data_IF_682608170194
#
_entry.id   IF_682608170194
#
_cell.length_a   1.000
_cell.length_b   1.000
_cell.length_c   1.000
_cell.angle_alpha   90.00
_cell.angle_beta   90.00
_cell.angle_gamma   90.00
#
_symmetry.space_group_name_H-M   'P 1'
#
loop_
_entity.id
_entity.type
_entity.pdbx_description
1 polymer ?
#
# COMPACT_ATOMS: atom_id res chain seq x y z
N UNK A 1 -75.26 15.59 -38.13
CA UNK A 1 -74.71 14.99 -36.35
C UNK A 1 -74.10 13.46 -36.15
N UNK A 2 -74.96 12.80 -36.56
CA UNK A 2 -74.38 11.45 -36.81
C UNK A 2 -72.96 10.87 -37.48
N UNK A 3 -72.50 11.71 -38.87
CA UNK A 3 -71.38 11.47 -39.01
C UNK A 3 -70.63 12.30 -38.68
N UNK A 4 -70.38 13.80 -38.20
CA UNK A 4 -69.40 14.12 -37.47
C UNK A 4 -69.04 13.76 -36.13
N UNK A 5 -69.90 12.92 -35.62
CA UNK A 5 -70.00 12.25 -34.10
C UNK A 5 -68.46 11.11 -34.67
N UNK A 6 -68.98 10.34 -35.59
CA UNK A 6 -68.31 9.06 -36.29
C UNK A 6 -67.15 9.51 -36.39
N UNK A 7 -66.93 10.51 -37.09
CA UNK A 7 -65.51 11.02 -38.13
C UNK A 7 -64.43 11.33 -36.42
N UNK A 8 -64.66 12.25 -35.57
CA UNK A 8 -64.61 12.72 -34.21
C UNK A 8 -64.01 11.10 -33.69
N UNK A 9 -64.80 10.18 -33.12
CA UNK A 9 -64.41 9.21 -32.64
C UNK A 9 -63.63 8.61 -33.12
N UNK A 10 -63.39 8.45 -34.73
CA UNK A 10 -62.22 7.62 -35.02
C UNK A 10 -61.01 8.39 -35.16
N UNK A 11 -61.05 9.74 -35.25
CA UNK A 11 -59.74 10.31 -35.22
C UNK A 11 -58.95 10.40 -33.30
N UNK A 12 -60.37 10.57 -32.13
CA UNK A 12 -59.61 10.09 -31.17
C UNK A 12 -59.07 9.04 -30.99
N UNK A 13 -59.55 8.10 -31.46
CA UNK A 13 -59.55 6.17 -31.78
C UNK A 13 -57.82 6.21 -32.13
N UNK A 14 -57.79 6.96 -33.14
CA UNK A 14 -56.76 6.93 -33.90
C UNK A 14 -55.52 7.58 -33.36
N UNK A 15 -55.72 8.98 -32.27
CA UNK A 15 -54.60 9.30 -31.91
C UNK A 15 -54.15 8.79 -30.36
N UNK A 16 -55.56 8.40 -29.50
CA UNK A 16 -55.13 7.04 -28.42
C UNK A 16 -54.30 6.01 -29.26
N UNK A 17 -54.39 5.54 -30.44
CA UNK A 17 -53.94 3.99 -30.56
C UNK A 17 -52.41 4.38 -30.72
N UNK A 18 -51.87 5.87 -31.77
CA UNK A 18 -50.98 6.48 -31.63
C UNK A 18 -50.02 6.38 -30.37
N UNK A 19 -50.62 7.26 -29.73
CA UNK A 19 -50.33 7.71 -28.51
C UNK A 19 -49.86 6.19 -27.43
N UNK A 20 -50.55 5.44 -27.31
CA UNK A 20 -50.21 3.99 -26.83
C UNK A 20 -49.02 3.24 -27.35
N UNK A 21 -48.99 3.28 -29.01
CA UNK A 21 -47.52 2.54 -29.41
C UNK A 21 -46.66 3.55 -29.35
N UNK A 22 -46.47 4.42 -29.43
CA UNK A 22 -45.35 5.34 -28.44
C UNK A 22 -45.06 5.40 -27.67
N UNK A 23 -45.92 5.42 -26.56
CA UNK A 23 -45.52 5.00 -25.08
C UNK A 23 -45.04 3.95 -24.95
N UNK A 24 -45.71 2.88 -25.64
CA UNK A 24 -44.94 1.47 -25.23
C UNK A 24 -43.60 1.18 -26.13
N UNK A 25 -43.42 1.78 -27.15
CA UNK A 25 -41.87 2.47 -27.51
C UNK A 25 -41.05 2.70 -27.01
N UNK A 26 -41.41 3.85 -26.21
CA UNK A 26 -40.85 5.02 -25.31
C UNK A 26 -40.23 4.02 -23.62
N UNK A 27 -41.22 3.21 -23.38
CA UNK A 27 -41.00 2.47 -22.19
C UNK A 27 -40.24 1.55 -22.52
N UNK A 28 -40.17 0.73 -23.75
CA UNK A 28 -39.55 -0.41 -24.26
C UNK A 28 -37.69 0.24 -24.59
N UNK A 29 -37.57 0.95 -25.24
CA UNK A 29 -36.42 1.68 -25.38
C UNK A 29 -36.12 2.46 -23.91
N UNK A 30 -36.04 3.24 -23.35
CA UNK A 30 -35.84 3.92 -21.83
C UNK A 30 -35.65 2.66 -20.75
N UNK A 31 -36.87 1.73 -21.20
CA UNK A 31 -36.62 1.10 -19.76
C UNK A 31 -35.33 -0.07 -20.47
N UNK A 32 -35.18 -0.27 -21.35
CA UNK A 32 -34.32 -1.14 -21.72
C UNK A 32 -32.52 -0.20 -21.40
N UNK A 33 -32.11 0.84 -21.91
CA UNK A 33 -31.31 1.66 -21.28
C UNK A 33 -31.57 1.69 -19.93
N UNK A 34 -32.72 1.59 -18.89
CA UNK A 34 -32.72 1.67 -17.69
C UNK A 34 -32.12 0.16 -17.05
N UNK A 35 -32.55 -0.38 -17.31
CA UNK A 35 -31.98 -1.79 -16.83
C UNK A 35 -30.45 -2.48 -17.35
N UNK A 36 -30.00 -2.05 -18.76
CA UNK A 36 -28.93 -2.35 -19.11
C UNK A 36 -27.72 -1.12 -18.08
N UNK A 37 -28.09 -0.18 -17.60
CA UNK A 37 -27.28 0.73 -16.76
C UNK A 37 -27.38 0.29 -15.31
N UNK A 38 -28.61 -0.60 -15.15
CA UNK A 38 -28.57 -0.84 -13.63
C UNK A 38 -27.49 -2.30 -14.15
N UNK A 39 -28.10 -2.97 -15.29
CA UNK A 39 -26.72 -4.49 -14.92
C UNK A 39 -25.37 -4.08 -15.02
N UNK A 40 -24.97 -3.23 -15.81
CA UNK A 40 -23.92 -2.56 -16.14
C UNK A 40 -23.40 -1.98 -14.72
N UNK A 41 -24.00 -0.81 -13.80
CA UNK A 41 -23.83 -0.55 -12.39
C UNK A 41 -23.63 -1.77 -10.98
N UNK A 42 -24.09 -2.92 -11.58
CA UNK A 42 -24.37 -4.32 -10.55
C UNK A 42 -22.89 -5.33 -11.00
N UNK A 43 -22.73 -5.77 -12.10
CA UNK A 43 -21.95 -6.08 -13.14
C UNK A 43 -19.97 -5.02 -12.41
N UNK A 44 -20.19 -4.10 -12.79
CA UNK A 44 -19.16 -2.86 -12.23
C UNK A 44 -18.90 -2.95 -10.38
N UNK A 45 -20.04 -3.22 -9.51
CA UNK A 45 -19.83 -3.37 -8.37
C UNK A 45 -19.42 -4.82 -7.70
N UNK A 46 -19.99 -4.80 -8.84
CA UNK A 46 -19.45 -6.92 -7.99
C UNK A 46 -17.59 -7.17 -8.53
N UNK A 47 -17.32 -6.62 -9.53
CA UNK A 47 -16.01 -6.73 -9.93
C UNK A 47 -15.38 -5.89 -9.12
N UNK A 48 -15.50 -4.48 -8.87
CA UNK A 48 -14.99 -3.30 -8.23
C UNK A 48 -14.71 -4.54 -6.74
N UNK A 49 -15.78 -4.89 -6.23
CA UNK A 49 -15.35 -5.72 -4.72
C UNK A 49 -14.88 -6.86 -4.56
N UNK A 50 -14.75 -7.38 -5.70
CA UNK A 50 -13.86 -8.63 -6.24
C UNK A 50 -12.31 -8.41 -6.62
N UNK A 51 -11.75 -6.85 -6.75
CA UNK A 51 -10.81 -6.94 -6.63
C UNK A 51 -9.25 -7.30 -5.61
N UNK A 52 -9.91 -6.98 -4.19
CA UNK A 52 -9.19 -7.45 -3.02
C UNK A 52 -9.32 -9.10 -3.18
N UNK A 53 -10.11 -9.82 -3.82
CA UNK A 53 -9.34 -11.45 -4.11
C UNK A 53 -8.47 -11.31 -5.01
N UNK A 54 -8.13 -10.72 -5.58
CA UNK A 54 -7.09 -10.79 -6.94
C UNK A 54 -5.74 -9.85 -6.47
N UNK A 55 -5.80 -9.37 -4.95
CA UNK A 55 -4.59 -8.82 -4.78
C UNK A 55 -4.59 -9.19 -3.59
N UNK A 56 -5.08 -9.65 -2.01
CA UNK A 56 -4.71 -9.95 -1.08
C UNK A 56 -4.61 -11.42 -0.92
N UNK A 57 -3.90 -12.31 -0.76
CA UNK A 57 -3.99 -13.46 -0.61
C UNK A 57 -3.42 -13.98 1.04
N UNK A 58 -4.44 -13.65 1.83
CA UNK A 58 -4.01 -13.95 3.44
C UNK A 58 -4.08 -15.31 4.05
N UNK A 59 -4.65 -16.05 3.02
CA UNK A 59 -5.06 -17.57 3.25
C UNK A 59 -3.98 -18.40 2.44
N UNK A 60 -3.17 -18.22 1.47
CA UNK A 60 -1.91 -18.54 0.99
C UNK A 60 -1.38 -18.86 1.65
N UNK A 61 -0.16 -19.98 1.49
CA UNK A 61 -0.59 -21.42 2.03
C UNK A 61 -2.14 -21.39 2.92
N UNK A 62 -3.18 -22.32 2.13
CA UNK A 62 -4.41 -22.34 2.88
C UNK A 62 -4.31 -22.19 4.79
N UNK A 63 -3.14 -22.82 5.11
CA UNK A 63 -3.19 -22.29 7.11
C UNK A 63 -2.71 -21.32 7.53
N UNK A 64 -2.50 -20.33 6.51
CA UNK A 64 -1.29 -19.27 6.75
C UNK A 64 -2.53 -18.26 7.88
N UNK A 65 -3.86 -18.31 7.91
CA UNK A 65 -4.11 -17.80 8.65
C UNK A 65 -4.24 -18.46 10.37
N UNK A 66 -4.57 -19.74 10.59
CA UNK A 66 -4.40 -20.73 11.44
C UNK A 66 -2.84 -21.08 12.60
N UNK A 67 -1.92 -21.09 11.58
CA UNK A 67 -0.93 -21.04 11.77
C UNK A 67 0.71 -20.37 11.68
N UNK A 68 1.16 -19.73 12.45
CA UNK A 68 2.00 -18.74 12.22
C UNK A 68 2.72 -19.32 13.11
N UNK A 69 3.81 -19.51 12.18
CA UNK A 69 5.50 -19.85 12.74
C UNK A 69 5.66 -18.34 14.06
N UNK A 70 6.44 -18.86 14.84
CA UNK A 70 7.08 -18.34 16.26
C UNK A 70 8.29 -18.21 16.16
N UNK A 71 9.09 -16.84 15.76
CA UNK A 71 10.62 -16.44 15.77
C UNK A 71 11.15 -17.67 16.46
N UNK A 72 11.19 -18.22 17.48
CA UNK A 72 11.76 -19.01 18.43
C UNK A 72 11.83 -20.31 17.69
N UNK A 73 11.05 -20.55 16.75
CA UNK A 73 11.29 -21.92 15.67
C UNK A 73 12.84 -21.36 15.16
N UNK A 74 13.15 -20.16 15.20
CA UNK A 74 14.26 -19.83 14.23
C UNK A 74 15.41 -20.06 15.81
N UNK A 75 15.33 -20.13 16.81
CA UNK A 75 15.51 -19.19 17.96
C UNK A 75 16.20 -17.91 17.82
N UNK A 76 15.28 -17.14 17.68
CA UNK A 76 14.86 -15.63 17.76
C UNK A 76 15.04 -15.29 19.41
N UNK A 77 15.19 -14.26 19.81
CA UNK A 77 14.40 -13.90 20.52
C UNK A 77 13.46 -12.99 20.63
N UNK A 78 12.59 -12.81 20.70
CA UNK A 78 11.14 -11.69 20.58
C UNK A 78 10.12 -11.43 21.83
N UNK A 79 9.59 -10.26 21.35
CA UNK A 79 8.30 -9.87 22.01
C UNK A 79 6.96 -10.28 20.89
N UNK A 80 5.84 -10.81 21.13
CA UNK A 80 4.71 -11.00 20.54
C UNK A 80 3.96 -9.66 20.96
N UNK A 81 3.32 -8.84 20.48
CA UNK A 81 2.86 -7.32 20.80
C UNK A 81 1.49 -7.56 19.47
N UNK A 82 0.17 -7.26 20.40
CA UNK A 82 -0.95 -7.14 19.71
C UNK A 82 -1.17 -5.44 20.48
N UNK A 83 -1.36 -4.66 19.31
CA UNK A 83 -1.78 -3.33 19.32
C UNK A 83 -3.06 -2.73 18.83
N UNK A 84 -4.43 -2.16 18.97
CA UNK A 84 -5.21 -1.80 18.28
C UNK A 84 -4.65 -0.60 17.31
N UNK A 85 -4.78 -0.63 16.36
CA UNK A 85 -4.58 0.35 15.30
C UNK A 85 -5.80 1.60 15.40
N UNK A 86 -5.92 2.83 15.20
CA UNK A 86 -6.95 4.02 15.07
C UNK A 86 -8.58 3.39 14.61
N UNK A 87 -8.85 2.11 13.81
CA UNK A 87 -9.89 1.61 13.39
C UNK A 87 -10.29 0.65 14.44
N UNK A 88 -9.45 0.60 15.81
CA UNK A 88 -9.91 -0.51 16.65
C UNK A 88 -9.66 -1.76 16.40
N UNK A 89 -8.90 -2.09 15.70
CA UNK A 89 -8.68 -3.67 15.07
C UNK A 89 -7.26 -4.22 15.50
N UNK A 90 -7.26 -5.18 16.34
CA UNK A 90 -5.99 -5.63 16.58
C UNK A 90 -5.12 -6.08 15.32
N UNK A 91 -3.72 -5.53 15.67
CA UNK A 91 -2.66 -5.84 14.54
C UNK A 91 -1.65 -6.78 15.57
N UNK A 92 -1.31 -7.92 15.21
CA UNK A 92 -0.03 -8.51 15.68
C UNK A 92 1.05 -8.50 14.46
N UNK A 93 2.04 -7.87 15.79
CA UNK A 93 3.65 -8.18 15.53
C UNK A 93 4.80 -8.92 16.22
N UNK A 94 5.55 -9.03 15.22
CA UNK A 94 6.67 -9.56 16.24
C UNK A 94 7.78 -8.37 16.35
N UNK A 95 8.43 -8.55 17.53
CA UNK A 95 9.49 -7.66 17.60
C UNK A 95 10.88 -8.60 17.81
N UNK A 96 11.77 -8.43 17.52
CA UNK A 96 12.72 -9.15 17.27
C UNK A 96 14.32 -8.67 17.72
N UNK A 97 14.32 -8.58 18.85
CA UNK A 97 15.88 -7.50 19.69
C UNK A 97 17.05 -8.26 18.95
N UNK A 98 18.38 -7.93 18.78
CA UNK A 98 19.85 -8.26 19.22
C UNK A 98 19.79 -8.58 21.08
N UNK A 99 20.38 -9.47 21.23
CA UNK A 99 20.72 -9.68 22.73
C UNK A 99 21.44 -8.50 23.50
N UNK A 100 22.61 -8.56 22.77
CA UNK A 100 23.66 -7.11 22.94
C UNK A 100 23.18 -5.80 22.54
N UNK A 101 23.16 -4.43 23.07
CA UNK A 101 23.14 -3.02 22.43
C UNK A 101 21.89 -3.18 21.80
N UNK A 102 20.83 -3.50 21.91
CA UNK A 102 19.76 -3.34 21.18
C UNK A 102 19.15 -1.62 20.99
N UNK A 103 19.80 -1.10 21.94
CA UNK A 103 19.17 0.47 21.94
C UNK A 103 19.92 1.22 21.01
N UNK A 104 21.27 0.62 20.56
CA UNK A 104 22.11 1.81 19.84
C UNK A 104 22.37 1.01 18.31
N UNK A 105 21.64 -0.11 18.18
CA UNK A 105 21.52 -0.50 16.59
C UNK A 105 20.36 0.02 15.44
N UNK A 106 20.57 -0.42 14.95
CA UNK A 106 19.21 -0.14 13.65
C UNK A 106 17.84 -1.18 14.27
N UNK A 107 16.94 -0.64 14.26
CA UNK A 107 15.60 -1.29 13.65
C UNK A 107 14.75 -1.33 12.43
N UNK A 108 14.19 -2.58 11.79
CA UNK A 108 14.37 -2.94 10.61
C UNK A 108 12.12 -2.87 10.56
N UNK A 109 11.49 -1.87 10.42
CA UNK A 109 10.00 -1.67 10.29
C UNK A 109 10.00 -2.88 9.08
N UNK A 110 9.79 -4.06 8.93
CA UNK A 110 9.53 -5.06 7.94
C UNK A 110 7.70 -5.14 7.34
N UNK A 111 7.71 -5.04 6.41
CA UNK A 111 6.35 -4.96 5.36
C UNK A 111 6.53 -6.20 4.44
N UNK A 112 5.40 -7.26 4.82
CA UNK A 112 5.46 -7.84 3.63
C UNK A 112 5.00 -7.94 2.75
N UNK A 113 4.81 -9.08 1.75
CA UNK A 113 4.12 -9.22 0.15
C UNK A 113 2.10 -9.48 0.43
N UNK A 114 2.03 -9.68 -0.77
CA UNK A 114 0.66 -9.75 -0.67
C UNK A 114 0.25 -11.21 0.03
N UNK A 115 0.93 -12.44 -0.22
CA UNK A 115 0.01 -13.58 -0.23
C UNK A 115 1.15 -13.98 1.05
N UNK A 116 0.65 -14.68 2.12
CA UNK A 116 1.39 -15.44 3.27
C UNK A 116 1.44 -14.50 4.48
N UNK A 117 1.91 -14.78 5.61
CA UNK A 117 2.27 -14.31 6.53
C UNK A 117 3.20 -13.92 7.39
N UNK A 118 3.55 -13.17 8.63
CA UNK A 118 4.85 -12.63 9.23
C UNK A 118 5.88 -13.92 9.32
N UNK A 119 4.95 -14.98 10.06
CA UNK A 119 5.59 -16.32 10.13
C UNK A 119 6.44 -16.95 9.06
N UNK A 120 6.24 -16.89 7.69
CA UNK A 120 6.69 -17.59 6.59
C UNK A 120 7.24 -16.21 6.23
N UNK A 121 7.82 -15.37 6.48
CA UNK A 121 9.26 -14.37 6.24
C UNK A 121 10.33 -14.18 7.14
N UNK A 122 10.04 -15.17 8.32
CA UNK A 122 11.09 -16.12 9.12
C UNK A 122 12.38 -16.26 9.06
N UNK A 123 12.43 -16.80 8.16
CA UNK A 123 14.00 -17.64 7.58
C UNK A 123 14.72 -16.37 6.93
N UNK A 124 14.09 -15.33 6.08
CA UNK A 124 14.64 -14.09 5.63
C UNK A 124 14.60 -13.17 6.89
N UNK A 125 14.01 -12.80 8.09
CA UNK A 125 14.39 -11.85 8.98
C UNK A 125 15.04 -13.05 10.01
N UNK A 126 15.44 -14.08 10.11
CA UNK A 126 16.75 -14.56 11.15
C UNK A 126 17.88 -14.31 10.25
N UNK A 127 18.14 -13.81 9.02
CA UNK A 127 19.43 -13.95 7.96
C UNK A 127 19.60 -12.46 8.63
N UNK A 128 18.45 -11.71 8.13
CA UNK A 128 18.59 -9.94 8.04
C UNK A 128 18.98 -9.52 9.72
N UNK A 129 18.71 -10.30 10.40
CA UNK A 129 18.77 -10.46 12.03
C UNK A 129 20.28 -10.66 12.42
N UNK A 130 20.97 -11.69 11.62
CA UNK A 130 22.36 -12.41 12.05
C UNK A 130 23.48 -11.91 10.87
N UNK A 131 22.74 -11.04 9.59
CA UNK A 131 24.00 -10.76 8.84
C UNK A 131 23.92 -9.44 8.75
N UNK A 132 22.95 -8.56 9.42
CA UNK A 132 23.02 -7.38 9.16
C UNK A 132 22.98 -6.81 11.11
N UNK A 133 22.89 -7.86 12.10
CA UNK A 133 23.20 -6.90 13.33
C UNK A 133 22.27 -6.40 13.71
N UNK A 134 21.16 -5.72 13.24
CA UNK A 134 19.75 -4.80 13.29
C UNK A 134 18.43 -6.00 14.40
N UNK A 135 17.75 -4.76 15.31
CA UNK A 135 16.48 -5.50 15.56
C UNK A 135 15.81 -5.30 14.45
N UNK A 136 14.57 -6.16 14.47
CA UNK A 136 13.29 -6.35 13.52
C UNK A 136 11.67 -6.36 13.86
N UNK A 137 11.19 -5.43 13.68
CA UNK A 137 9.87 -5.53 13.95
C UNK A 137 9.36 -5.65 12.74
N UNK A 138 8.54 -7.22 12.64
CA UNK A 138 7.43 -8.17 11.88
C UNK A 138 6.61 -7.74 11.89
N UNK A 139 5.93 -7.16 10.75
CA UNK A 139 4.24 -6.40 10.60
C UNK A 139 3.73 -7.40 10.13
N UNK A 140 2.33 -7.85 10.70
CA UNK A 140 1.30 -8.59 10.27
C UNK A 140 -0.04 -7.59 9.77
N UNK A 141 -0.26 -7.49 8.79
CA UNK A 141 -1.49 -6.07 8.35
C UNK A 141 -2.95 -6.97 9.33
N UNK A 142 -3.81 -6.07 9.36
CA UNK A 142 -5.37 -6.79 9.12
C UNK A 142 -5.61 -7.40 8.11
N UNK A 143 -6.17 -8.43 8.16
CA UNK A 143 -6.77 -9.94 7.60
C UNK A 143 -5.73 -10.99 7.28
N UNK A 144 -4.71 -10.58 7.56
CA UNK A 144 -3.28 -11.68 7.57
C UNK A 144 -2.94 -12.36 9.09
N UNK A 145 -2.34 -13.28 8.85
CA UNK A 145 -1.99 -14.15 10.31
C UNK A 145 -2.85 -13.99 11.04
N UNK A 146 -2.39 -13.41 12.14
CA UNK A 146 -3.10 -13.39 13.63
C UNK A 146 -3.95 -12.24 14.02
N UNK A 147 -3.80 -11.37 12.91
CA UNK A 147 -4.68 -9.90 12.64
C UNK A 147 -5.70 -9.96 12.22
N UNK A 148 -6.91 -8.96 13.21
CA UNK A 148 -8.14 -8.79 12.76
C UNK A 148 -8.72 -8.04 11.56
N UNK A 149 -9.91 -7.81 11.50
CA UNK A 149 -10.40 -7.23 9.95
C UNK A 149 -9.79 -7.86 8.37
N UNK A 150 -10.33 -6.99 7.56
CA UNK A 150 -9.80 -7.17 5.96
C UNK A 150 -8.97 -6.48 5.61
N UNK A 151 -8.16 -7.03 4.68
CA UNK A 151 -7.42 -5.68 4.24
C UNK A 151 -7.87 -4.55 2.68
N UNK A 152 -7.45 -3.76 3.22
CA UNK A 152 -7.82 -3.06 2.06
C UNK A 152 -5.91 -1.76 1.61
N UNK A 153 -5.99 -0.62 0.80
CA UNK A 153 -4.92 0.21 0.64
C UNK A 153 -4.99 1.21 1.75
N UNK A 154 -6.08 2.03 1.84
CA UNK A 154 -6.01 2.66 3.40
C UNK A 154 -5.70 2.03 4.37
N UNK A 155 -6.48 0.50 4.69
CA UNK A 155 -6.26 -0.22 6.10
C UNK A 155 -4.89 -0.56 5.97
N UNK A 156 -3.82 -0.83 5.01
CA UNK A 156 -2.81 -1.56 5.01
C UNK A 156 -1.84 -0.20 5.54
N UNK A 157 -2.31 1.11 5.03
CA UNK A 157 -1.25 1.99 5.59
C UNK A 157 -1.46 2.64 6.91
N UNK A 158 -2.72 2.32 7.51
CA UNK A 158 -2.98 3.08 8.80
C UNK A 158 -2.06 1.78 9.55
N UNK A 159 -2.36 0.53 9.40
CA UNK A 159 -1.88 -0.22 10.10
C UNK A 159 -0.14 -0.04 9.97
N UNK A 160 0.66 -0.24 8.86
CA UNK A 160 1.72 0.92 8.53
C UNK A 160 2.53 1.68 9.77
N UNK A 161 1.52 2.84 9.71
CA UNK A 161 1.17 4.14 10.75
C UNK A 161 1.12 3.53 12.14
N UNK A 162 0.57 2.23 12.34
CA UNK A 162 0.60 1.88 13.70
C UNK A 162 2.04 1.45 13.83
N UNK A 163 2.35 0.60 13.38
CA UNK A 163 3.80 0.00 13.80
C UNK A 163 4.95 0.90 13.88
N UNK A 164 4.79 2.22 12.81
CA UNK A 164 5.53 2.85 13.16
C UNK A 164 5.77 3.91 14.31
N UNK A 165 4.54 4.23 14.70
CA UNK A 165 4.14 4.81 15.92
C UNK A 165 4.78 4.03 16.91
N UNK A 166 4.13 2.81 17.52
CA UNK A 166 4.53 1.97 18.58
C UNK A 166 6.32 2.03 18.14
N UNK A 167 6.69 1.90 17.25
CA UNK A 167 8.21 1.58 17.42
C UNK A 167 9.31 3.25 17.83
N UNK A 168 8.27 4.61 17.23
CA UNK A 168 9.05 5.51 18.08
C UNK A 168 8.57 5.69 19.72
N UNK A 169 7.66 5.20 19.84
CA UNK A 169 7.11 5.40 21.38
C UNK A 169 7.89 4.51 22.43
N UNK A 170 8.91 3.27 21.81
CA UNK A 170 9.63 2.57 22.45
C UNK A 170 11.10 3.56 23.16
N UNK A 171 10.92 3.34 24.06
CA UNK A 171 12.08 3.86 25.06
C UNK A 171 13.75 3.19 24.86
N UNK A 172 13.93 1.41 24.80
CA UNK A 172 14.68 0.63 24.33
C UNK A 172 15.07 0.22 23.01
N UNK A 173 14.46 1.30 21.61
CA UNK A 173 14.89 1.68 20.49
C UNK A 173 15.33 2.87 19.94
N UNK A 174 16.63 2.36 19.41
CA UNK A 174 17.01 3.61 18.95
C UNK A 174 16.45 4.32 17.55
N UNK A 175 15.61 5.58 18.23
CA UNK A 175 14.51 6.32 17.06
C UNK A 175 15.27 6.96 16.05
N UNK A 176 16.22 7.21 16.09
CA UNK A 176 17.19 7.73 14.87
C UNK A 176 17.74 6.92 13.64
N UNK A 177 17.37 5.63 14.22
CA UNK A 177 18.49 4.34 13.17
C UNK A 177 16.97 3.69 12.89
N UNK A 178 15.89 4.12 12.01
CA UNK A 178 14.44 3.31 11.97
C UNK A 178 14.89 3.02 10.28
N UNK A 179 14.74 1.68 9.85
CA UNK A 179 14.73 1.58 8.51
C UNK A 179 13.51 1.00 8.34
N UNK A 180 13.01 1.22 7.35
CA UNK A 180 11.52 1.03 6.68
C UNK A 180 11.84 0.19 5.37
N UNK A 181 11.47 -1.40 5.42
CA UNK A 181 12.40 -2.27 4.58
C UNK A 181 10.54 -3.01 4.38
N UNK A 182 10.19 -2.77 2.78
CA UNK A 182 9.15 -3.31 2.47
C UNK A 182 9.62 -4.46 0.79
N UNK A 183 8.56 -5.31 0.59
CA UNK A 183 8.90 -6.05 -0.77
C UNK A 183 7.48 -6.16 -1.23
N UNK A 184 7.31 -6.11 -2.35
CA UNK A 184 6.13 -6.03 -3.04
C UNK A 184 5.23 -5.40 -2.80
N UNK A 185 4.32 -5.87 -2.56
CA UNK A 185 2.60 -4.91 -2.12
C UNK A 185 3.55 -4.39 -0.82
N UNK A 186 4.34 -4.93 -0.18
CA UNK A 186 4.83 -4.20 1.42
C UNK A 186 5.69 -3.12 0.89
N UNK A 187 6.71 -3.01 -0.10
CA UNK A 187 7.35 -2.31 -0.23
C UNK A 187 6.35 -0.80 -0.86
N UNK A 188 5.51 -1.49 -1.66
CA UNK A 188 3.94 0.23 -1.87
C UNK A 188 3.99 0.94 -0.27
N UNK A 189 3.45 0.08 0.41
CA UNK A 189 3.18 0.32 2.12
C UNK A 189 4.26 0.94 2.42
N UNK A 190 5.41 0.56 2.10
CA UNK A 190 6.73 1.42 2.84
C UNK A 190 6.88 2.64 2.04
N UNK A 191 6.66 2.83 0.70
CA UNK A 191 6.71 4.32 0.16
C UNK A 191 6.05 5.05 0.94
N UNK A 192 4.27 4.58 0.74
CA UNK A 192 3.45 5.45 1.30
C UNK A 192 3.71 6.07 2.71
N UNK A 193 4.27 4.97 3.74
CA UNK A 193 4.68 5.66 5.05
C UNK A 193 5.93 6.54 4.71
N UNK A 194 6.84 6.25 4.07
CA UNK A 194 8.31 6.99 3.93
C UNK A 194 8.09 8.19 2.92
N UNK A 195 6.66 8.56 2.29
CA UNK A 195 6.17 9.84 1.55
C UNK A 195 5.38 10.89 2.11
N UNK A 196 4.47 10.39 3.46
CA UNK A 196 4.13 11.50 4.25
C UNK A 196 5.04 12.18 5.31
N UNK A 197 4.57 13.12 4.77
CA UNK A 197 5.56 14.50 5.91
C UNK A 197 5.52 14.12 7.05
N UNK A 198 4.36 13.93 8.14
CA UNK A 198 4.38 13.05 9.36
C UNK A 198 6.07 12.27 9.63
N UNK A 199 6.17 11.64 8.67
CA UNK A 199 7.11 10.21 9.09
C UNK A 199 8.18 10.40 8.25
N UNK A 200 8.80 10.96 7.23
CA UNK A 200 9.51 11.08 6.26
C UNK A 200 10.76 11.58 6.79
N UNK A 201 10.48 12.64 7.79
CA UNK A 201 11.64 12.87 8.55
C UNK A 201 12.46 12.09 9.58
N UNK A 202 11.80 11.07 10.02
CA UNK A 202 12.14 10.12 11.10
C UNK A 202 12.36 8.93 10.52
N UNK A 203 12.37 8.63 9.25
CA UNK A 203 12.97 7.22 8.46
C UNK A 203 14.45 7.66 8.41
N UNK A 204 15.56 7.10 9.06
CA UNK A 204 16.77 6.55 8.38
C UNK A 204 17.02 6.37 7.19
N UNK A 205 16.60 5.16 6.61
CA UNK A 205 16.91 4.37 5.39
C UNK A 205 15.07 3.61 4.64
N UNK A 206 14.92 3.97 3.47
CA UNK A 206 13.58 3.04 3.00
C UNK A 206 14.72 2.24 2.00
N UNK A 207 14.28 0.31 2.34
CA UNK A 207 14.83 -0.16 1.20
C UNK A 207 13.32 -0.72 0.33
N UNK A 208 13.33 -0.93 -0.65
CA UNK A 208 12.56 -1.61 -1.14
C UNK A 208 12.35 -2.55 -2.10
N UNK A 209 12.37 -3.61 -1.95
CA UNK A 209 12.58 -4.85 -2.81
C UNK A 209 11.49 -5.17 -3.64
N UNK A 210 11.43 -5.23 -5.32
CA UNK A 210 10.66 -6.13 -5.89
C UNK A 210 9.26 -5.43 -5.95
N UNK A 211 9.41 -4.32 -5.85
CA UNK A 211 8.19 -3.25 -5.95
C UNK A 211 7.46 -2.29 -6.94
N UNK A 212 6.45 -2.79 -7.62
CA UNK A 212 5.85 -2.01 -8.65
C UNK A 212 5.33 -0.22 -8.48
N UNK A 213 5.40 0.03 -9.73
CA UNK A 213 4.73 1.06 -9.94
C UNK A 213 3.43 2.02 -9.48
N UNK A 214 2.43 0.82 -9.97
CA UNK A 214 1.15 0.99 -9.10
C UNK A 214 0.37 -0.91 -9.47
N UNK A 215 -0.79 -0.50 -8.91
CA UNK A 215 -1.66 -1.86 -9.31
C UNK A 215 -2.23 -1.54 -10.71
N UNK A 216 -2.77 -0.38 -11.37
CA UNK A 216 -3.52 0.03 -12.38
C UNK A 216 -2.10 -0.50 -13.57
N UNK A 217 -0.65 -0.08 -13.24
CA UNK A 217 0.39 -0.19 -14.04
C UNK A 217 0.25 -2.00 -14.21
N UNK A 218 0.54 -2.91 -12.69
CA UNK A 218 0.11 -4.38 -12.77
C UNK A 218 -0.58 -4.69 -13.58
N UNK A 219 -2.05 -4.52 -13.66
CA UNK A 219 -2.71 -5.16 -14.38
C UNK A 219 -2.63 -4.84 -15.73
N UNK A 220 -2.02 -4.05 -16.34
CA UNK A 220 -1.40 -3.99 -17.69
C UNK A 220 -1.13 -4.40 -18.13
N UNK A 221 0.14 -5.26 -17.20
CA UNK A 221 1.02 -6.32 -17.77
C UNK A 221 0.23 -7.39 -17.42
N UNK A 222 -0.18 -7.58 -16.47
CA UNK A 222 -0.60 -9.24 -16.25
C UNK A 222 -1.87 -9.73 -16.68
N UNK A 223 -2.63 -8.98 -17.08
CA UNK A 223 -3.57 -9.10 -17.74
C UNK A 223 -3.89 -8.71 -19.31
N UNK A 224 -3.52 -9.91 -20.24
CA UNK A 224 -3.77 -9.78 -21.52
C UNK A 224 -4.87 -8.56 -22.14
N UNK A 225 -5.31 -8.28 -21.90
CA UNK A 225 -6.79 -7.26 -21.75
C UNK A 225 -6.69 -5.88 -22.29
N UNK A 226 -6.41 -5.82 -23.74
CA UNK A 226 -6.23 -4.22 -24.27
C UNK A 226 -7.13 -3.46 -23.52
N UNK A 227 -8.48 -3.75 -22.97
CA UNK A 227 -9.09 -2.13 -22.88
C UNK A 227 -8.57 -1.97 -21.37
N UNK A 228 -7.95 -2.88 -20.45
CA UNK A 228 -7.79 -2.16 -19.31
C UNK A 228 -6.61 -0.66 -19.35
N UNK A 229 -5.41 -0.80 -20.80
CA UNK A 229 -5.25 0.45 -20.76
C UNK A 229 -5.98 2.01 -20.60
N UNK A 230 -7.71 1.51 -21.45
CA UNK A 230 -8.38 2.91 -21.31
C UNK A 230 -9.69 2.94 -19.64
N UNK A 231 -8.96 1.57 -19.04
CA UNK A 231 -9.69 1.79 -17.94
C UNK A 231 -9.51 2.87 -16.62
N UNK A 232 -10.43 4.06 -16.60
CA UNK A 232 -10.09 4.75 -15.71
C UNK A 232 -9.93 4.57 -13.92
N UNK A 233 -8.75 5.26 -13.88
CA UNK A 233 -8.30 4.91 -12.01
C UNK A 233 -9.78 4.61 -11.19
N UNK A 234 -10.50 5.28 -11.18
CA UNK A 234 -11.72 5.50 -10.20
C UNK A 234 -12.51 3.83 -10.23
N UNK A 235 -11.73 2.82 -11.32
CA UNK A 235 -12.45 1.45 -11.62
C UNK A 235 -11.92 0.59 -10.70
N UNK A 236 -10.72 1.23 -10.42
CA UNK A 236 -9.42 0.70 -9.51
C UNK A 236 -10.10 0.59 -7.92
N UNK A 237 -10.15 -0.15 -7.29
CA UNK A 237 -10.62 0.00 -5.91
C UNK A 237 -8.99 0.19 -5.44
N UNK A 238 -8.16 -0.42 -5.43
CA UNK A 238 -6.49 -0.56 -4.30
C UNK A 238 -5.38 -0.26 -5.51
N UNK A 239 -5.38 1.12 -5.55
CA UNK A 239 -4.32 1.45 -6.41
C UNK A 239 -2.89 1.41 -6.25
N UNK A 240 -2.54 1.90 -4.98
CA UNK A 240 -1.35 1.72 -4.36
C UNK A 240 0.05 2.28 -5.24
N UNK A 241 -0.59 3.54 -5.39
CA UNK A 241 0.58 4.78 -6.48
C UNK A 241 1.65 4.83 -5.91
N UNK A 242 2.36 3.52 -5.63
CA UNK A 242 3.90 3.78 -5.42
C UNK A 242 4.65 4.96 -6.58
N UNK A 243 4.89 4.70 -7.83
CA UNK A 243 5.45 6.08 -8.44
C UNK A 243 5.57 7.46 -8.26
N UNK A 244 4.00 7.86 -7.90
CA UNK A 244 3.65 9.03 -7.30
C UNK A 244 3.87 9.34 -6.23
N UNK A 245 4.18 8.32 -5.34
CA UNK A 245 4.63 8.40 -4.06
C UNK A 245 5.88 8.69 -4.00
N UNK A 246 6.62 7.91 -4.61
CA UNK A 246 8.35 7.91 -4.19
C UNK A 246 8.89 9.41 -4.69
N UNK A 247 8.14 10.43 -5.44
CA UNK A 247 8.88 11.76 -5.36
C UNK A 247 8.70 12.34 -4.18
N UNK A 248 8.03 12.51 -3.55
CA UNK A 248 8.00 12.49 -2.22
C UNK A 248 8.66 12.60 -1.00
N UNK A 249 9.51 10.76 -1.25
CA UNK A 249 10.42 10.36 -0.26
C UNK A 249 11.61 11.18 -0.02
N UNK A 250 12.03 11.25 0.75
CA UNK A 250 13.72 12.17 1.10
C UNK A 250 13.93 11.26 2.05
N UNK A 251 13.98 10.08 2.83
CA UNK A 251 14.93 9.63 3.61
C UNK A 251 16.05 8.48 2.70
N UNK A 252 17.25 8.42 2.44
CA UNK A 252 18.24 7.73 2.31
C UNK A 252 17.56 6.10 1.48
N UNK A 253 17.88 5.76 0.47
CA UNK A 253 16.72 4.80 -0.14
C UNK A 253 17.44 3.91 -1.11
N UNK A 254 17.30 2.72 -1.13
CA UNK A 254 17.87 1.19 -2.08
C UNK A 254 16.50 1.00 -2.44
N UNK A 255 16.82 0.44 -3.54
CA UNK A 255 15.55 -0.28 -3.99
C UNK A 255 16.73 -1.32 -4.75
N UNK A 256 16.09 -2.57 -4.73
CA UNK A 256 16.42 -4.18 -5.04
C UNK A 256 15.48 -4.44 -5.53
N UNK A 257 15.84 -5.21 -6.71
CA UNK A 257 15.38 -5.91 -7.81
C UNK A 257 15.70 -7.40 -8.38
N UNK A 258 15.14 -8.27 -8.58
CA UNK A 258 15.57 -9.87 -8.93
C UNK A 258 15.82 -9.35 -10.89
N UNK A 259 16.59 -9.58 -11.42
CA UNK A 259 17.06 -9.53 -12.44
C UNK A 259 16.65 -11.04 -13.16
N UNK A 260 15.56 -12.06 -12.69
CA UNK A 260 14.70 -12.49 -13.22
C UNK A 260 13.43 -12.67 -12.08
N UNK A 261 12.65 -11.32 -11.94
CA UNK A 261 11.50 -11.31 -11.22
C UNK A 261 10.39 -11.00 -12.73
N UNK A 262 10.11 -12.52 -12.53
CA UNK A 262 8.89 -12.26 -13.88
C UNK A 262 7.37 -11.94 -13.32
N UNK A 263 7.50 -11.63 -12.00
CA UNK A 263 6.24 -11.07 -11.83
C UNK A 263 6.09 -9.74 -11.94
N UNK A 264 7.07 -8.98 -11.14
CA UNK A 264 7.24 -7.42 -11.10
C UNK A 264 8.65 -7.33 -12.16
N UNK A 265 8.25 -6.65 -13.32
CA UNK A 265 9.31 -6.27 -14.06
C UNK A 265 10.53 -5.46 -13.70
N UNK A 266 12.17 -5.52 -13.82
CA UNK A 266 12.89 -4.76 -13.15
C UNK A 266 12.77 -2.93 -13.76
N UNK A 267 12.05 -3.21 -14.61
CA UNK A 267 11.74 -1.70 -15.29
C UNK A 267 11.29 -1.06 -14.20
N UNK A 268 10.26 -1.33 -13.29
CA UNK A 268 9.12 -0.83 -12.80
C UNK A 268 10.26 -0.04 -11.23
N UNK A 269 11.18 -0.84 -11.04
CA UNK A 269 12.41 -0.57 -10.39
C UNK A 269 13.49 0.47 -10.82
N UNK A 270 13.29 0.90 -11.47
CA UNK A 270 14.23 1.45 -12.26
C UNK A 270 13.19 2.91 -12.65
N UNK A 271 12.04 3.05 -12.68
CA UNK A 271 11.24 3.77 -12.68
C UNK A 271 11.07 4.63 -11.36
N UNK A 272 11.19 3.75 -10.15
CA UNK A 272 10.82 3.88 -8.67
C UNK A 272 12.16 5.02 -8.42
N UNK A 273 13.20 4.37 -9.23
CA UNK A 273 14.61 4.77 -8.98
C UNK A 273 14.40 6.27 -9.65
N UNK A 274 14.64 6.35 -10.68
CA UNK A 274 14.20 7.53 -11.04
C UNK A 274 13.43 8.72 -11.02
N UNK A 275 12.17 8.78 -10.03
CA UNK A 275 11.30 9.57 -9.46
C UNK A 275 11.60 9.45 -8.08
N UNK A 276 12.27 8.79 -7.43
CA UNK A 276 12.77 8.70 -5.85
C UNK A 276 13.54 10.25 -5.65
N UNK A 277 12.55 11.21 -4.64
CA UNK A 277 12.86 12.30 -3.90
C UNK A 277 14.25 12.29 -3.53
N UNK A 278 14.44 10.96 -3.05
CA UNK A 278 16.08 11.24 -2.03
C UNK A 278 17.22 11.37 -2.85
N UNK A 279 18.04 12.50 -2.15
CA UNK A 279 19.38 12.77 -2.54
C UNK A 279 20.44 11.53 -2.51
N UNK A 280 20.19 10.78 -1.37
CA UNK A 280 20.85 9.54 -1.47
C UNK A 280 20.05 8.34 -1.91
N UNK A 281 20.41 7.93 -3.12
CA UNK A 281 19.41 6.79 -3.83
C UNK A 281 20.47 5.45 -3.88
N UNK A 282 20.38 4.60 -4.16
CA UNK A 282 21.26 3.46 -4.82
C UNK A 282 19.56 2.50 -5.43
N UNK A 283 19.76 2.13 -6.97
CA UNK A 283 19.61 1.04 -7.45
C UNK A 283 20.52 -0.08 -7.45
N UNK A 284 20.15 -1.47 -6.97
CA UNK A 284 21.19 -2.67 -6.97
C UNK A 284 19.82 -3.59 -7.93
N UNK A 285 20.52 -4.54 -8.85
CA UNK A 285 19.97 -5.50 -9.48
C UNK A 285 20.81 -6.84 -9.05
N UNK A 286 19.76 -7.54 -8.23
CA UNK A 286 20.15 -9.10 -8.19
C UNK A 286 20.15 -10.04 -9.09
N UNK A 287 21.35 -10.44 -9.80
CA UNK A 287 21.69 -11.24 -10.51
C UNK A 287 20.95 -12.81 -10.31
N UNK A 288 20.04 -13.25 -11.45
CA UNK A 288 19.49 -14.46 -10.76
C UNK A 288 18.49 -14.43 -9.73
N UNK A 289 18.09 -13.42 -9.41
CA UNK A 289 17.29 -13.08 -8.13
C UNK A 289 15.89 -12.98 -9.03
N UNK A 290 14.70 -13.83 -8.51
CA UNK A 290 13.18 -13.65 -8.98
C UNK A 290 12.91 -13.14 -8.06
N UNK A 291 11.26 -13.15 -7.47
CA UNK A 291 10.48 -12.15 -7.22
C UNK A 291 10.42 -12.81 -5.21
N UNK A 292 10.59 -13.78 -5.01
CA UNK A 292 10.77 -14.07 -3.85
C UNK A 292 12.01 -14.26 -3.10
N UNK A 293 13.16 -14.62 -3.93
CA UNK A 293 14.10 -15.22 -3.31
C UNK A 293 15.34 -14.90 -3.74
N UNK A 294 15.63 -13.47 -3.88
CA UNK A 294 16.61 -11.84 -4.15
C UNK A 294 17.21 -12.11 -2.78
N UNK A 295 16.81 -12.45 -1.81
CA UNK A 295 17.45 -12.64 -0.37
C UNK A 295 18.55 -13.88 0.04
N UNK A 296 18.29 -14.82 -0.96
CA UNK A 296 19.06 -15.81 -1.08
C UNK A 296 20.08 -15.79 -1.89
N UNK A 297 19.73 -14.95 -3.06
CA UNK A 297 21.11 -15.18 -3.84
C UNK A 297 22.61 -13.91 -2.79
N UNK A 298 23.71 -14.39 -3.84
CA UNK A 298 24.51 -13.56 -3.81
C UNK A 298 24.43 -12.39 -3.65
N UNK A 299 24.96 -11.61 -2.60
CA UNK A 299 25.75 -10.16 -2.42
C UNK A 299 24.48 -9.11 -1.87
N UNK A 300 23.35 -9.90 -1.83
CA UNK A 300 21.94 -9.01 -1.20
C UNK A 300 22.38 -8.85 0.22
N UNK A 301 22.70 -9.65 1.10
CA UNK A 301 23.42 -9.09 2.41
C UNK A 301 24.30 -7.95 2.34
N UNK A 302 25.71 -8.29 1.78
CA UNK A 302 26.88 -7.45 1.68
C UNK A 302 26.22 -5.88 0.78
N UNK A 303 25.08 -6.08 0.07
CA UNK A 303 24.73 -4.85 -0.43
C UNK A 303 23.72 -3.64 0.73
N UNK A 304 23.26 -4.48 1.19
CA UNK A 304 22.46 -4.07 2.36
C UNK A 304 23.12 -3.39 3.23
N UNK A 305 24.82 -3.99 3.65
CA UNK A 305 25.70 -3.49 4.35
C UNK A 305 26.08 -1.97 4.26
N UNK A 306 27.06 -2.20 2.62
CA UNK A 306 27.43 -1.42 2.66
C UNK A 306 26.30 -0.46 2.16
N UNK A 307 25.49 -0.25 1.81
CA UNK A 307 23.99 0.90 2.19
C UNK A 307 23.88 1.47 3.35
N UNK A 308 23.44 0.84 4.17
CA UNK A 308 23.62 1.19 6.27
C UNK A 308 24.66 2.05 6.13
N UNK A 309 25.74 1.67 5.63
CA UNK A 309 27.08 2.06 6.19
C UNK A 309 27.30 3.95 5.44
N UNK A 310 26.74 3.81 4.42
CA UNK A 310 26.32 5.36 3.73
C UNK A 310 25.65 6.16 4.19
N UNK A 311 24.49 5.52 5.03
CA UNK A 311 23.43 6.53 4.98
C UNK A 311 23.95 7.47 6.40
N UNK A 312 23.54 8.84 6.10
CA UNK A 312 24.14 9.90 7.07
C UNK A 312 22.82 9.50 8.50
N UNK A 313 23.63 10.02 9.24
CA UNK A 313 22.90 10.02 11.03
C UNK A 313 21.75 10.99 10.65
N UNK A 314 20.48 10.86 11.12
CA UNK A 314 19.51 11.91 11.12
C UNK A 314 19.71 13.07 11.97
N UNK A 315 19.55 14.40 11.36
CA UNK A 315 20.17 15.67 12.44
C UNK A 315 19.40 15.63 13.88
N UNK A 316 19.81 16.16 14.81
CA UNK A 316 19.35 15.83 16.38
C UNK A 316 18.08 16.76 16.66
N UNK A 317 18.08 17.51 15.80
CA UNK A 317 16.13 18.35 15.52
C UNK A 317 15.75 18.21 14.45
N UNK A 318 14.41 17.51 14.63
CA UNK A 318 13.24 17.80 13.71
C UNK A 318 13.00 19.08 14.17
N UNK A 319 13.39 20.15 13.21
CA UNK A 319 12.09 21.18 13.36
C UNK A 319 11.17 21.19 13.22
N UNK A 320 9.72 21.67 13.92
CA UNK A 320 8.77 21.50 13.90
C UNK A 320 8.24 22.43 12.45
N UNK A 321 8.04 21.65 11.54
CA UNK A 321 7.84 22.28 10.27
C UNK A 321 6.25 22.55 10.54
N UNK A 322 7.08 24.19 10.14
CA UNK A 322 5.26 25.06 10.24
C UNK A 322 4.18 24.87 8.47
N UNK A 323 3.33 24.25 9.03
CA UNK A 323 2.09 24.04 8.65
C UNK A 323 2.07 25.44 7.28
N UNK A 324 2.72 25.87 6.06
CA UNK A 324 2.11 26.86 5.46
C UNK A 324 0.78 26.74 4.97
N UNK A 325 -0.56 25.68 5.13
CA UNK A 325 -1.51 26.10 4.83
C UNK A 325 -2.50 26.55 5.63
N UNK A 326 -2.20 27.42 6.79
CA UNK A 326 -3.25 27.97 7.84
C UNK A 326 -3.15 29.24 7.47
N UNK A 327 -3.64 29.65 6.05
CA UNK A 327 -4.29 30.73 5.88
C UNK A 327 -5.41 30.95 6.66
N UNK A 328 -5.25 31.29 7.88
CA UNK A 328 -6.22 32.07 8.10
C UNK A 328 -6.30 33.44 8.52
N UNK A 329 -6.80 34.70 7.94
CA UNK A 329 -7.24 35.89 8.14
C UNK A 329 -7.61 36.24 9.08
N UNK A 330 -7.66 36.57 10.30
CA UNK A 330 -7.90 37.79 11.22
C UNK A 330 -7.47 38.21 12.32
N UNK A 331 -7.90 39.20 11.78
CA UNK A 331 -7.20 40.63 12.68
C UNK A 331 -6.18 40.89 13.47
N UNK A 332 -5.63 41.85 13.57
CA UNK A 332 -5.37 43.12 14.05
C UNK A 332 -5.75 43.09 15.58
N UNK A 333 -4.55 43.41 16.39
CA UNK A 333 -4.37 44.73 17.87
C UNK A 333 -3.15 44.88 17.65
N UNK A 334 -2.88 46.48 17.80
CA UNK A 334 -1.62 46.76 17.75
C UNK A 334 -1.60 47.94 19.25
N UNK A 335 -1.02 46.88 20.28
CA UNK A 335 -0.56 47.68 21.55
C UNK A 335 0.68 47.03 22.04
N UNK A 336 1.78 47.35 22.63
CA UNK A 336 2.33 48.10 23.64
C UNK A 336 3.80 47.88 23.72
N UNK A 337 4.27 49.08 24.02
CA UNK A 337 5.56 49.32 24.20
C UNK A 337 5.91 49.32 25.77
N UNK A 338 7.19 48.65 25.90
CA UNK A 338 8.73 49.42 26.76
C UNK A 338 7.63 50.01 28.43
N UNK A 339 8.11 48.83 29.09
CA UNK A 339 8.98 48.99 29.95
C UNK A 339 9.90 47.35 30.85
#
# INVERSE_FOLDING_TARGET
MFQILKEILYKLGALSTITLLLSVVIFWFYGFFAALGIFITGLSGIFYTGQDLLLYYPNMPPDSRDFVLQPSNFKLPYESIKIKNKDGLKIHMFLIKQETNCNHIPTMIFFHGNAGNMGQRLPNASELYHKLNINILLVEYRGYGLSEGTPSESGLYEDAQTAFNYIMERSDIDRKKIIVFGRSLGGAIAIDLASRFKYRNKIWALIVENTFTSIPDMAKLLLPWRILKWLPYFCHKNKYMSLRKMGHVVSPTLIICGTQDDLVPPAMSSDLYTRCGAICKKIVLITGGGHNDTWICRDYYGTLQQFLQTVPSLPNEVSPFIDENNDNPSTSDPSIQIV
#
